data_IF_785626900474
#
_entry.id   IF_785626900474
#
_cell.length_a   1.000
_cell.length_b   1.000
_cell.length_c   1.000
_cell.angle_alpha   90.00
_cell.angle_beta   90.00
_cell.angle_gamma   90.00
#
_symmetry.space_group_name_H-M   'P 1'
#
loop_
_entity.id
_entity.type
_entity.pdbx_description
1 polymer ?
#
# COMPACT_ATOMS: atom_id res chain seq x y z
N UNK A 1 -20.90 -6.47 -13.04
CA UNK A 1 -21.80 -6.29 -11.76
C UNK A 1 -21.66 -8.00 -10.95
N UNK A 2 -21.65 -7.87 -9.39
CA UNK A 2 -21.28 -9.57 -9.23
C UNK A 2 -22.77 -10.01 -9.48
N UNK A 3 -22.58 -11.53 -9.52
CA UNK A 3 -23.98 -12.18 -8.96
C UNK A 3 -24.77 -11.77 -7.82
N UNK A 4 -25.98 -11.86 -7.73
CA UNK A 4 -27.18 -12.10 -6.50
C UNK A 4 -26.82 -13.20 -5.73
N UNK A 5 -26.18 -14.38 -6.40
CA UNK A 5 -26.25 -15.82 -5.65
C UNK A 5 -24.99 -15.24 -4.43
N UNK A 6 -23.97 -14.77 -5.07
CA UNK A 6 -23.01 -14.15 -3.97
C UNK A 6 -23.59 -14.12 -2.65
N UNK A 7 -24.15 -13.06 -2.93
CA UNK A 7 -25.20 -12.56 -1.69
C UNK A 7 -26.00 -13.72 -1.21
N UNK A 8 -26.86 -14.41 -1.98
CA UNK A 8 -27.49 -15.39 -1.10
C UNK A 8 -27.30 -16.59 -0.44
N UNK A 9 -25.97 -17.20 -1.18
CA UNK A 9 -25.32 -18.45 -0.94
C UNK A 9 -24.00 -18.19 -0.59
N UNK A 10 -23.23 -16.89 0.14
CA UNK A 10 -22.07 -16.50 0.08
C UNK A 10 -20.77 -17.78 -0.16
N UNK A 11 -21.46 -18.91 1.15
CA UNK A 11 -20.48 -20.01 1.17
C UNK A 11 -20.06 -21.19 0.30
N UNK A 12 -20.64 -20.93 -1.18
CA UNK A 12 -20.94 -22.05 -2.36
C UNK A 12 -19.42 -20.57 -3.17
N UNK A 13 -19.39 -19.61 -2.69
CA UNK A 13 -18.33 -18.78 -3.60
C UNK A 13 -17.03 -18.04 -2.58
N UNK A 14 -16.50 -18.41 -3.51
CA UNK A 14 -15.04 -17.50 -2.57
C UNK A 14 -14.85 -16.13 -3.19
N UNK A 15 -15.73 -15.53 -4.15
CA UNK A 15 -16.26 -13.97 -4.45
C UNK A 15 -16.70 -13.52 -3.37
N UNK A 16 -16.38 -12.51 -2.99
CA UNK A 16 -17.18 -11.40 -2.05
C UNK A 16 -18.58 -10.47 -2.93
N UNK A 17 -19.49 -10.78 -2.35
CA UNK A 17 -20.82 -9.50 -2.95
C UNK A 17 -19.94 -8.29 -2.62
N UNK A 18 -20.32 -7.46 -3.53
CA UNK A 18 -20.69 -5.70 -3.38
C UNK A 18 -21.87 -5.65 -4.01
N UNK A 19 -22.41 -4.50 -3.70
CA UNK A 19 -23.70 -3.96 -3.97
C UNK A 19 -23.49 -3.13 -5.53
N UNK A 20 -22.01 -2.82 -5.81
CA UNK A 20 -22.22 -1.96 -7.10
C UNK A 20 -21.11 -2.51 -8.19
N UNK A 21 -20.85 -2.09 -9.65
CA UNK A 21 -20.29 -2.59 -10.26
C UNK A 21 -18.78 -2.46 -9.77
N UNK A 22 -18.07 -3.60 -10.40
CA UNK A 22 -16.71 -3.50 -10.00
C UNK A 22 -15.88 -3.06 -11.50
N UNK A 23 -14.69 -2.84 -11.50
CA UNK A 23 -13.93 -3.18 -12.76
C UNK A 23 -12.46 -3.54 -12.06
N UNK A 24 -12.22 -4.93 -12.42
CA UNK A 24 -11.33 -5.97 -12.24
C UNK A 24 -10.02 -5.00 -13.39
N UNK A 25 -8.91 -5.84 -12.91
CA UNK A 25 -7.45 -5.40 -13.64
C UNK A 25 -7.53 -6.05 -15.09
N UNK A 26 -8.07 -7.60 -15.54
CA UNK A 26 -8.22 -8.15 -16.49
C UNK A 26 -7.54 -9.81 -16.62
N UNK A 27 -8.31 -10.40 -17.51
CA UNK A 27 -7.16 -11.37 -17.98
C UNK A 27 -7.70 -12.50 -16.66
N UNK A 28 -6.33 -12.87 -16.09
CA UNK A 28 -6.67 -13.88 -14.58
C UNK A 28 -7.24 -13.48 -13.72
N UNK A 29 -7.30 -12.03 -13.32
CA UNK A 29 -8.14 -11.10 -12.36
C UNK A 29 -9.47 -11.01 -12.20
N UNK A 30 -9.96 -11.52 -11.54
CA UNK A 30 -11.14 -12.00 -11.95
C UNK A 30 -11.98 -11.42 -10.66
N UNK A 31 -11.60 -10.46 -9.86
CA UNK A 31 -12.39 -9.49 -8.82
C UNK A 31 -11.53 -8.12 -8.58
N UNK A 32 -12.40 -7.56 -8.15
CA UNK A 32 -11.87 -5.78 -7.79
C UNK A 32 -10.36 -6.12 -7.06
N UNK A 33 -9.60 -5.49 -6.93
CA UNK A 33 -7.77 -4.93 -6.20
C UNK A 33 -8.14 -3.85 -5.75
N UNK A 34 -7.29 -3.69 -4.70
CA UNK A 34 -7.83 -2.43 -3.67
C UNK A 34 -6.79 -1.43 -4.36
N UNK A 35 -5.80 -1.45 -4.15
CA UNK A 35 -5.16 -0.04 -5.03
C UNK A 35 -5.29 0.16 -6.26
N UNK A 36 -4.88 -1.31 -7.15
CA UNK A 36 -5.19 -1.21 -8.39
C UNK A 36 -6.55 0.13 -8.82
N UNK A 37 -7.16 0.10 -8.43
CA UNK A 37 -9.10 0.69 -8.19
C UNK A 37 -8.55 2.42 -7.82
N UNK A 38 -7.42 2.63 -7.60
CA UNK A 38 -7.13 3.68 -7.69
C UNK A 38 -6.73 4.40 -8.49
N UNK A 39 -6.05 3.98 -9.38
CA UNK A 39 -5.83 5.01 -10.75
C UNK A 39 -6.48 4.10 -11.48
N UNK A 40 -7.76 3.45 -11.53
CA UNK A 40 -9.09 3.24 -12.61
C UNK A 40 -10.12 4.14 -12.05
N UNK A 41 -10.10 4.32 -10.99
CA UNK A 41 -11.08 5.64 -10.68
C UNK A 41 -10.30 6.75 -10.94
N UNK A 42 -9.44 7.39 -10.97
CA UNK A 42 -8.59 8.61 -11.47
C UNK A 42 -9.21 8.32 -12.76
N UNK A 43 -9.24 7.57 -14.00
CA UNK A 43 -9.17 7.23 -14.97
C UNK A 43 -10.61 7.29 -15.79
N UNK A 44 -11.43 6.60 -14.13
CA UNK A 44 -13.14 7.32 -14.55
C UNK A 44 -13.68 8.35 -14.22
N UNK A 45 -13.11 9.31 -13.38
CA UNK A 45 -13.60 10.44 -13.19
C UNK A 45 -13.18 11.62 -13.90
N UNK A 46 -11.82 11.12 -15.07
CA UNK A 46 -11.34 11.77 -15.81
C UNK A 46 -11.92 11.65 -17.20
N UNK A 47 -13.15 10.32 -17.44
CA UNK A 47 -13.97 9.78 -18.45
C UNK A 47 -15.54 10.36 -18.19
N UNK A 48 -15.54 11.12 -16.99
CA UNK A 48 -16.73 11.81 -16.64
C UNK A 48 -17.53 10.81 -16.17
N UNK A 49 -17.09 9.50 -15.96
CA UNK A 49 -17.89 8.42 -15.50
C UNK A 49 -17.88 8.38 -13.82
N UNK A 50 -18.59 9.28 -13.60
CA UNK A 50 -18.44 9.82 -11.89
C UNK A 50 -19.61 9.03 -10.93
N UNK A 51 -20.65 8.22 -11.62
CA UNK A 51 -21.48 7.11 -10.80
C UNK A 51 -21.04 6.04 -10.42
N UNK A 52 -20.12 5.65 -11.97
CA UNK A 52 -19.09 4.50 -12.11
C UNK A 52 -17.93 4.31 -10.48
N UNK A 53 -17.34 5.76 -10.67
CA UNK A 53 -16.08 6.00 -9.55
C UNK A 53 -16.96 5.95 -7.90
N UNK A 54 -18.08 6.62 -8.07
CA UNK A 54 -18.74 6.69 -6.57
C UNK A 54 -19.09 5.25 -6.64
N UNK A 55 -19.80 4.36 -6.75
CA UNK A 55 -20.07 2.78 -7.03
C UNK A 55 -19.12 2.03 -6.76
N UNK A 56 -17.69 2.24 -6.92
CA UNK A 56 -16.48 1.44 -6.52
C UNK A 56 -15.99 2.04 -5.16
N UNK A 57 -16.21 3.07 -4.70
CA UNK A 57 -15.90 4.11 -3.58
C UNK A 57 -16.76 3.46 -2.43
N UNK A 58 -17.74 3.12 -2.99
CA UNK A 58 -19.04 2.68 -1.84
C UNK A 58 -18.91 1.22 -1.75
N UNK A 59 -18.45 0.29 -2.81
CA UNK A 59 -18.30 -1.11 -2.69
C UNK A 59 -16.91 -1.30 -1.34
N UNK A 60 -15.74 -0.21 -1.35
CA UNK A 60 -14.54 -0.32 -0.72
C UNK A 60 -14.85 0.53 0.82
N UNK A 61 -15.95 1.11 1.00
CA UNK A 61 -16.57 1.40 2.24
C UNK A 61 -17.37 0.41 2.53
N UNK A 62 -18.50 -0.67 2.24
CA UNK A 62 -19.07 -1.77 2.04
C UNK A 62 -18.26 -2.59 3.05
N UNK A 63 -17.22 -2.99 1.99
CA UNK A 63 -15.64 -3.78 3.01
C UNK A 63 -15.83 -2.80 3.96
N UNK A 64 -15.12 -2.22 4.14
CA UNK A 64 -14.73 -1.70 5.61
C UNK A 64 -15.58 -1.71 6.41
N UNK A 65 -16.73 -1.13 6.39
CA UNK A 65 -17.91 -1.54 7.48
C UNK A 65 -18.09 -3.12 7.63
N UNK A 66 -18.19 -3.65 6.53
CA UNK A 66 -18.29 -5.52 6.73
C UNK A 66 -17.02 -6.70 7.81
N UNK A 67 -15.69 -5.91 7.46
CA UNK A 67 -14.29 -6.10 7.62
C UNK A 67 -13.70 -5.70 8.46
N UNK A 68 -13.58 -4.34 8.38
CA UNK A 68 -12.65 -3.01 9.18
C UNK A 68 -11.58 -3.02 8.47
N UNK A 69 -12.01 -3.27 7.24
CA UNK A 69 -10.54 -2.85 6.61
C UNK A 69 -11.06 -3.22 4.73
N UNK A 70 -9.95 -2.51 3.83
CA UNK A 70 -10.61 -2.95 2.21
C UNK A 70 -9.53 -4.78 1.97
N UNK A 71 -9.94 -5.60 2.08
CA UNK A 71 -8.83 -6.57 1.27
C UNK A 71 -8.14 -6.78 0.19
N UNK A 72 -7.47 -7.23 0.41
CA UNK A 72 -6.03 -7.10 -1.03
C UNK A 72 -7.27 -7.68 -2.33
N UNK A 73 -8.26 -8.03 -2.34
CA UNK A 73 -9.34 -8.07 -3.62
C UNK A 73 -10.27 -8.99 -2.82
N UNK A 74 -11.40 -9.03 -4.36
CA UNK A 74 -12.74 -9.35 -3.48
C UNK A 74 -12.84 -10.92 -3.23
N UNK A 75 -12.06 -11.56 -2.71
CA UNK A 75 -12.14 -13.11 -2.44
C UNK A 75 -11.80 -13.16 -0.89
N UNK A 76 -12.56 -14.74 -0.27
CA UNK A 76 -12.67 -14.82 1.21
C UNK A 76 -10.99 -15.11 1.50
N UNK A 77 -10.07 -15.54 0.42
CA UNK A 77 -8.75 -15.94 1.06
C UNK A 77 -7.92 -14.52 1.31
N UNK A 78 -8.48 -13.45 0.66
CA UNK A 78 -7.59 -12.69 0.80
C UNK A 78 -8.42 -11.86 2.15
N UNK A 79 -9.34 -11.90 3.12
CA UNK A 79 -9.68 -11.46 4.16
C UNK A 79 -8.77 -11.23 5.24
N UNK A 80 -7.38 -12.06 5.28
CA UNK A 80 -6.50 -11.78 6.32
C UNK A 80 -5.10 -10.58 5.92
N UNK A 81 -5.77 -10.15 4.70
CA UNK A 81 -4.41 -9.08 3.93
C UNK A 81 -5.46 -7.88 3.08
N UNK A 82 -4.84 -6.83 3.39
CA UNK A 82 -5.24 -5.48 2.55
C UNK A 82 -3.97 -5.52 1.81
N UNK A 83 -4.07 -4.46 1.12
CA UNK A 83 -3.21 -4.01 0.01
C UNK A 83 -3.12 -2.31 0.49
N UNK A 84 -2.25 -1.19 -0.38
CA UNK A 84 -1.93 -0.20 -0.28
C UNK A 84 -2.76 0.32 -0.04
N UNK A 85 -3.29 1.31 1.37
CA UNK A 85 -4.23 2.29 1.61
C UNK A 85 -4.86 3.23 0.87
N UNK A 86 -5.97 3.02 -0.56
CA UNK A 86 -5.77 4.51 -0.81
C UNK A 86 -7.74 4.69 -1.15
N UNK A 87 -8.17 3.77 -0.10
CA UNK A 87 -9.30 4.15 -0.34
C UNK A 87 -9.39 5.82 0.35
N UNK A 88 -9.27 6.22 1.20
CA UNK A 88 -9.12 8.31 1.61
C UNK A 88 -8.63 8.58 0.39
N UNK A 89 -7.62 8.44 -0.47
CA UNK A 89 -7.55 9.42 -1.58
C UNK A 89 -8.74 9.09 -2.83
N UNK A 90 -9.14 7.78 -2.66
CA UNK A 90 -10.09 7.53 -3.78
C UNK A 90 -11.65 8.57 -3.91
N UNK A 91 -11.41 8.49 -2.31
CA UNK A 91 -12.96 9.62 -1.81
C UNK A 91 -12.37 11.10 -2.52
N UNK A 92 -11.25 11.41 -1.87
CA UNK A 92 -10.73 12.91 -2.05
C UNK A 92 -10.43 13.36 -3.76
N UNK A 93 -10.34 12.42 -4.39
CA UNK A 93 -10.03 12.29 -5.86
C UNK A 93 -11.70 12.51 -6.17
N UNK A 94 -12.39 11.78 -5.78
CA UNK A 94 -14.10 12.19 -6.19
C UNK A 94 -15.16 13.05 -5.94
N UNK A 95 -14.54 14.13 -4.88
CA UNK A 95 -14.44 15.21 -4.21
C UNK A 95 -14.35 15.92 -4.95
N UNK A 96 -13.36 15.84 -5.17
CA UNK A 96 -12.61 17.00 -5.82
C UNK A 96 -13.33 17.09 -7.30
N UNK A 97 -13.62 16.31 -7.89
CA UNK A 97 -14.00 16.38 -9.24
C UNK A 97 -15.52 16.44 -9.57
N UNK A 98 -16.19 16.10 -8.38
CA UNK A 98 -17.47 16.17 -8.14
C UNK A 98 -17.96 16.37 -6.35
N UNK A 99 -17.50 17.76 -6.14
CA UNK A 99 -17.97 18.37 -4.91
C UNK A 99 -19.45 17.32 -3.92
N UNK A 100 -19.44 16.58 -3.09
CA UNK A 100 -20.68 16.22 -2.49
C UNK A 100 -20.55 15.94 -0.88
N UNK A 101 -20.48 16.92 0.09
CA UNK A 101 -20.54 17.25 1.42
C UNK A 101 -21.30 15.87 2.14
N UNK A 102 -22.71 15.78 1.11
CA UNK A 102 -23.01 14.73 1.96
C UNK A 102 -22.69 13.35 2.00
N UNK A 103 -22.07 12.71 0.78
CA UNK A 103 -21.79 11.78 0.50
C UNK A 103 -19.87 11.76 1.57
N UNK A 104 -19.47 12.75 1.48
CA UNK A 104 -18.34 12.89 2.61
C UNK A 104 -18.57 12.55 4.15
N UNK A 105 -19.88 13.24 4.57
CA UNK A 105 -20.41 13.20 5.95
C UNK A 105 -20.69 11.88 6.30
N UNK A 106 -21.47 11.20 5.51
CA UNK A 106 -21.60 9.84 5.63
C UNK A 106 -21.40 8.66 5.75
N UNK A 107 -19.95 9.18 5.15
CA UNK A 107 -19.13 7.92 4.92
C UNK A 107 -17.48 7.99 5.61
N UNK A 108 -17.77 8.97 6.27
CA UNK A 108 -15.81 9.55 7.36
C UNK A 108 -15.70 8.83 8.49
N UNK A 109 -16.47 8.14 8.86
CA UNK A 109 -16.28 7.18 9.95
C UNK A 109 -15.47 5.66 9.31
N UNK A 110 -16.14 5.51 8.50
CA UNK A 110 -15.55 4.12 7.71
C UNK A 110 -14.25 4.44 7.12
N UNK A 111 -13.64 5.56 6.49
CA UNK A 111 -12.27 6.33 6.23
C UNK A 111 -11.33 6.60 7.41
N UNK A 112 -11.95 6.76 8.70
CA UNK A 112 -11.46 6.85 9.58
C UNK A 112 -10.88 4.96 10.22
N UNK A 113 -12.15 4.31 10.64
CA UNK A 113 -12.55 2.90 10.56
C UNK A 113 -10.93 2.10 9.85
N UNK A 114 -10.97 2.31 8.43
CA UNK A 114 -9.41 1.89 7.96
C UNK A 114 -8.52 1.99 8.58
N UNK A 115 -8.26 3.40 8.16
CA UNK A 115 -7.02 4.01 9.37
C UNK A 115 -6.72 3.66 10.84
N UNK A 116 -7.65 3.37 11.45
CA UNK A 116 -7.74 2.67 12.72
C UNK A 116 -7.16 1.17 12.54
N UNK A 117 -7.59 0.57 11.50
CA UNK A 117 -7.29 -1.01 11.35
C UNK A 117 -5.42 -0.69 10.85
N UNK A 118 -5.11 0.24 10.30
CA UNK A 118 -3.99 0.21 9.85
C UNK A 118 -2.75 0.84 11.19
N UNK A 119 -3.44 1.76 11.92
CA UNK A 119 -2.87 1.59 12.98
C UNK A 119 -2.31 0.58 14.00
N UNK A 120 -3.62 0.06 14.66
CA UNK A 120 -3.82 -1.40 15.17
C UNK A 120 -3.04 -2.30 14.79
N UNK A 121 -2.99 -2.84 13.78
CA UNK A 121 -2.82 -4.40 13.10
C UNK A 121 -1.65 -3.85 12.44
N UNK A 122 -1.24 -2.99 12.02
CA UNK A 122 0.12 -2.44 10.70
C UNK A 122 1.05 -1.67 11.25
N UNK A 123 0.87 -1.43 12.96
CA UNK A 123 1.93 -0.49 13.51
C UNK A 123 2.90 -1.17 13.99
N UNK A 124 4.38 -0.58 14.04
CA UNK A 124 5.51 -0.50 14.31
C UNK A 124 6.06 0.47 15.39
N UNK A 125 6.96 0.13 16.64
CA UNK A 125 7.39 1.00 17.13
C UNK A 125 8.99 0.88 16.78
N UNK A 126 9.77 1.64 16.28
CA UNK A 126 11.28 1.69 15.76
C UNK A 126 11.86 2.63 17.10
N UNK A 127 12.92 2.52 17.12
CA UNK A 127 14.19 3.24 18.13
C UNK A 127 15.04 4.02 17.60
N UNK A 128 14.94 5.33 16.95
CA UNK A 128 15.83 6.32 16.30
C UNK A 128 16.63 7.19 17.51
N UNK A 129 17.66 7.14 17.19
CA UNK A 129 18.36 8.12 18.21
C UNK A 129 17.83 8.53 19.35
N UNK A 130 17.24 7.43 20.38
CA UNK A 130 17.08 7.86 21.85
C UNK A 130 15.85 8.39 21.30
N UNK A 131 14.71 8.02 20.26
CA UNK A 131 13.20 8.18 20.15
C UNK A 131 12.40 7.13 19.77
N UNK A 132 11.85 6.78 20.93
CA UNK A 132 10.03 5.32 19.76
C UNK A 132 9.89 6.79 18.38
N UNK A 133 9.57 5.95 17.65
CA UNK A 133 8.29 6.42 16.82
C UNK A 133 7.75 5.02 16.05
N UNK A 134 6.23 5.59 15.97
CA UNK A 134 5.20 4.92 15.12
C UNK A 134 5.12 5.32 13.28
N UNK A 135 5.18 4.03 13.18
CA UNK A 135 5.52 3.47 11.47
C UNK A 135 4.29 2.15 11.54
N UNK A 136 4.31 2.05 10.24
CA UNK A 136 3.47 0.98 9.67
C UNK A 136 4.51 0.14 8.89
N UNK A 137 4.22 -0.93 8.44
CA UNK A 137 4.37 -2.23 7.88
C UNK A 137 3.75 -3.40 7.45
N UNK A 138 3.93 -3.94 5.82
CA UNK A 138 2.80 -4.77 5.80
C UNK A 138 3.08 -5.79 6.28
N UNK A 139 2.05 -6.86 6.95
CA UNK A 139 1.89 -7.37 7.79
C UNK A 139 0.37 -8.55 7.66
N UNK A 140 0.59 -9.72 7.04
CA UNK A 140 0.05 -10.67 7.52
C UNK A 140 0.38 -11.99 8.31
N UNK A 141 -0.87 -11.96 9.22
CA UNK A 141 -0.57 -13.18 10.23
C UNK A 141 -0.17 -14.41 9.54
N UNK A 142 0.66 -15.49 10.50
CA UNK A 142 1.17 -16.73 10.36
C UNK A 142 0.08 -18.08 9.85
N UNK A 143 0.68 -18.35 8.94
CA UNK A 143 -0.18 -19.30 8.61
C UNK A 143 0.00 -20.18 7.34
N UNK A 144 -1.38 -21.36 6.75
CA UNK A 144 -0.74 -21.99 6.31
C UNK A 144 -0.68 -21.44 4.23
N UNK A 145 0.26 -21.85 3.10
CA UNK A 145 0.53 -21.38 2.17
C UNK A 145 -0.79 -20.66 1.26
N UNK A 146 -0.75 -19.38 0.72
CA UNK A 146 -1.73 -18.71 -0.12
C UNK A 146 -2.44 -19.54 -1.23
N UNK A 147 -4.43 -19.89 -0.51
CA UNK A 147 -4.99 -20.31 -1.53
C UNK A 147 -5.05 -20.19 -2.83
N UNK A 148 -4.29 -18.99 -3.28
CA UNK A 148 -4.43 -18.77 -4.48
C UNK A 148 -3.30 -18.70 -5.41
N UNK A 149 -1.98 -19.32 -4.63
CA UNK A 149 -0.89 -20.18 -4.72
C UNK A 149 -0.17 -21.56 -4.00
N UNK A 150 -1.15 -21.99 -3.58
CA UNK A 150 -0.85 -22.91 -2.44
C UNK A 150 0.20 -23.71 -2.77
N UNK A 151 0.15 -24.78 -4.22
CA UNK A 151 1.45 -25.31 -4.50
C UNK A 151 3.13 -24.67 -4.99
N UNK A 152 2.72 -23.71 -5.06
CA UNK A 152 4.31 -22.93 -5.42
C UNK A 152 4.42 -22.47 -4.39
N UNK A 153 3.82 -22.12 -3.11
CA UNK A 153 4.30 -21.65 -1.68
C UNK A 153 4.67 -23.13 -0.87
N UNK A 154 4.16 -23.84 -1.02
CA UNK A 154 4.18 -25.46 -0.21
C UNK A 154 5.44 -26.20 -0.75
N UNK A 155 5.92 -26.02 -2.03
CA UNK A 155 7.35 -26.43 -2.54
C UNK A 155 8.02 -25.62 -2.73
N UNK A 156 7.85 -24.24 -2.66
CA UNK A 156 9.28 -23.63 -2.24
C UNK A 156 9.93 -23.92 -0.76
N UNK A 157 8.79 -24.23 0.17
CA UNK A 157 9.03 -24.10 1.67
C UNK A 157 9.60 -25.83 1.98
N UNK A 158 9.31 -26.74 1.00
CA UNK A 158 9.51 -27.84 1.56
C UNK A 158 10.70 -28.41 1.93
N UNK A 159 11.92 -27.73 1.72
CA UNK A 159 13.01 -28.03 2.59
C UNK A 159 13.05 -27.64 3.92
N UNK A 160 12.09 -26.54 4.08
CA UNK A 160 12.65 -25.51 5.76
C UNK A 160 11.06 -26.68 6.92
N UNK A 161 12.06 -26.49 8.10
CA UNK A 161 11.33 -26.76 9.32
C UNK A 161 9.86 -26.36 9.71
N UNK A 162 9.13 -26.91 10.39
CA UNK A 162 7.41 -26.30 10.07
C UNK A 162 7.60 -25.24 10.71
N UNK A 163 8.46 -24.51 11.82
CA UNK A 163 8.55 -22.84 12.19
C UNK A 163 8.39 -22.48 11.07
N UNK A 164 9.76 -22.37 10.34
CA UNK A 164 10.49 -22.25 9.02
C UNK A 164 9.15 -21.55 8.04
N UNK A 165 8.67 -22.56 7.79
CA UNK A 165 7.69 -22.50 6.52
C UNK A 165 6.64 -21.85 6.62
N UNK A 166 6.08 -21.68 8.47
CA UNK A 166 4.86 -20.92 8.65
C UNK A 166 5.07 -19.40 8.77
N UNK A 167 6.87 -18.92 8.99
CA UNK A 167 7.03 -17.40 9.06
C UNK A 167 7.27 -17.54 7.58
N UNK A 168 7.70 -18.14 6.94
CA UNK A 168 7.94 -18.12 5.38
C UNK A 168 6.68 -17.55 4.46
N UNK A 169 5.35 -18.35 4.84
CA UNK A 169 4.19 -18.30 4.45
C UNK A 169 3.24 -16.83 5.16
N UNK A 170 3.80 -16.31 6.14
CA UNK A 170 3.24 -14.98 6.45
C UNK A 170 4.26 -13.80 5.85
N UNK A 171 5.12 -14.29 5.60
CA UNK A 171 5.92 -13.53 4.69
C UNK A 171 5.93 -13.24 2.89
N UNK A 172 5.63 -14.28 2.55
CA UNK A 172 5.09 -14.22 1.47
C UNK A 172 3.86 -13.68 1.35
N UNK A 173 2.44 -13.75 2.12
CA UNK A 173 1.41 -13.03 2.52
C UNK A 173 1.74 -11.31 2.46
N UNK A 174 2.56 -11.37 3.41
CA UNK A 174 2.84 -9.80 3.71
C UNK A 174 3.62 -9.31 2.37
N UNK A 175 4.27 -9.66 1.56
CA UNK A 175 4.53 -9.19 0.74
C UNK A 175 3.27 -9.21 -0.78
N UNK A 176 2.38 -9.70 -0.72
CA UNK A 176 1.30 -9.51 -1.29
C UNK A 176 0.33 -8.62 -0.62
N UNK A 177 -0.07 -8.34 0.66
CA UNK A 177 -0.43 -6.95 1.11
C UNK A 177 0.53 -5.74 0.57
N UNK A 178 1.55 -5.91 0.05
CA UNK A 178 2.52 -4.81 -0.50
C UNK A 178 2.20 -4.00 -1.68
N UNK A 179 1.33 -5.09 -2.10
CA UNK A 179 1.77 -5.10 -3.62
C UNK A 179 2.34 -5.79 -4.74
N UNK A 180 3.55 -5.66 -4.01
CA UNK A 180 4.81 -6.20 -4.42
C UNK A 180 4.85 -7.47 -4.17
N UNK A 181 4.57 -8.72 -4.65
CA UNK A 181 4.35 -10.38 -4.46
C UNK A 181 4.93 -10.66 -6.19
N UNK A 182 6.34 -10.84 -6.65
CA UNK A 182 7.56 -10.65 -5.35
C UNK A 182 8.74 -9.76 -5.93
N UNK A 183 9.76 -9.42 -5.00
CA UNK A 183 10.84 -8.27 -5.65
C UNK A 183 11.81 -8.30 -4.35
N UNK A 184 13.06 -8.19 -5.23
CA UNK A 184 14.14 -7.94 -4.36
C UNK A 184 14.11 -7.60 -2.96
N UNK A 185 13.37 -6.12 -3.09
CA UNK A 185 13.33 -4.85 -2.22
C UNK A 185 12.78 -6.13 -0.82
N UNK A 186 12.11 -6.84 -0.58
CA UNK A 186 11.86 -7.88 0.46
C UNK A 186 12.65 -8.96 1.25
N UNK A 187 13.90 -9.42 0.29
CA UNK A 187 14.79 -10.08 0.25
C UNK A 187 16.33 -9.84 1.56
N UNK A 188 16.22 -10.36 2.74
CA UNK A 188 16.87 -10.36 3.57
C UNK A 188 17.20 -11.01 4.44
N UNK A 189 18.14 -11.96 3.32
CA UNK A 189 19.15 -13.66 3.94
C UNK A 189 19.93 -13.68 2.78
N UNK A 190 20.65 -14.78 3.02
CA UNK A 190 22.09 -15.12 1.82
C UNK A 190 21.68 -15.36 -0.12
N UNK A 191 20.75 -15.86 0.02
CA UNK A 191 20.14 -16.66 -1.25
C UNK A 191 20.35 -15.47 -2.16
N UNK A 192 19.47 -14.63 -1.68
CA UNK A 192 18.83 -13.54 -2.85
C UNK A 192 17.58 -14.06 -3.32
N UNK A 193 17.04 -14.91 -2.85
CA UNK A 193 15.83 -15.59 -3.53
C UNK A 193 14.66 -15.52 -2.81
N UNK A 194 13.65 -15.88 -3.22
CA UNK A 194 12.18 -15.98 -2.77
C UNK A 194 11.84 -16.59 -1.36
N UNK A 195 13.20 -17.50 -0.64
CA UNK A 195 13.19 -17.78 0.34
C UNK A 195 13.41 -16.70 1.41
N UNK A 196 14.24 -15.58 1.02
CA UNK A 196 14.93 -14.79 1.93
C UNK A 196 13.61 -13.48 2.34
N UNK A 197 12.48 -13.89 1.89
CA UNK A 197 11.14 -12.96 1.73
C UNK A 197 11.34 -12.35 3.48
N UNK A 198 11.17 -11.43 4.06
CA UNK A 198 11.17 -11.09 5.38
C UNK A 198 10.40 -9.65 5.65
N UNK A 199 9.41 -9.16 4.40
CA UNK A 199 8.74 -7.91 4.39
C UNK A 199 8.26 -7.62 5.55
N UNK A 200 7.78 -8.53 6.74
CA UNK A 200 6.92 -8.31 7.68
C UNK A 200 7.78 -7.81 8.82
N UNK A 201 9.26 -7.17 8.66
CA UNK A 201 10.29 -7.38 9.50
C UNK A 201 10.51 -5.62 8.78
N UNK A 202 10.06 -5.11 7.54
CA UNK A 202 10.16 -4.11 6.92
C UNK A 202 9.08 -2.68 6.93
N UNK A 203 9.89 -1.40 7.40
CA UNK A 203 9.11 -0.46 7.50
C UNK A 203 9.00 0.01 6.10
N UNK A 204 8.15 0.36 5.02
CA UNK A 204 8.21 0.54 3.60
C UNK A 204 7.81 1.95 3.28
N UNK A 205 9.02 2.60 3.16
CA UNK A 205 8.42 4.34 2.37
C UNK A 205 7.36 4.59 1.74
N UNK A 206 6.53 3.48 0.92
CA UNK A 206 5.62 3.81 -0.02
C UNK A 206 4.50 3.87 1.04
N UNK A 207 4.39 2.61 1.96
CA UNK A 207 3.09 2.37 2.61
C UNK A 207 3.61 4.19 4.16
N UNK A 208 4.17 4.30 4.11
CA UNK A 208 4.36 5.75 5.63
C UNK A 208 4.18 6.74 4.87
N UNK A 209 4.41 6.96 3.30
CA UNK A 209 4.18 7.80 2.22
C UNK A 209 2.37 8.05 1.86
N UNK A 210 2.06 7.08 1.66
CA UNK A 210 0.47 6.98 1.61
C UNK A 210 -0.44 7.25 3.20
N UNK A 211 -0.03 7.05 4.18
CA UNK A 211 -0.46 7.19 4.85
C UNK A 211 -0.54 8.73 5.67
N UNK A 212 0.47 9.05 5.02
CA UNK A 212 0.62 10.64 5.21
C UNK A 212 0.01 11.29 4.46
N UNK A 213 -0.29 11.03 3.34
CA UNK A 213 -1.69 11.46 1.94
C UNK A 213 -2.96 11.32 3.05
N UNK A 214 -3.03 10.29 3.55
CA UNK A 214 -4.07 9.64 4.19
C UNK A 214 -4.48 10.57 5.76
N UNK A 215 -3.71 10.94 6.18
CA UNK A 215 -3.65 11.78 7.34
C UNK A 215 -3.78 12.89 7.08
N UNK A 216 -3.59 13.59 5.86
CA UNK A 216 -3.72 14.98 5.40
C UNK A 216 -4.85 15.36 4.84
N UNK A 217 -5.04 14.22 4.20
CA UNK A 217 -6.69 14.12 3.62
C UNK A 217 -7.85 14.35 4.70
N UNK A 218 -7.50 13.20 5.69
CA UNK A 218 -8.52 12.84 6.65
C UNK A 218 -8.55 14.35 7.64
N UNK A 219 -7.80 14.86 7.72
CA UNK A 219 -7.61 16.13 8.36
C UNK A 219 -7.95 17.82 7.88
N UNK A 220 -7.95 17.61 6.19
CA UNK A 220 -8.83 18.26 5.23
C UNK A 220 -10.02 18.12 5.47
N UNK A 221 -10.57 16.69 5.36
CA UNK A 221 -12.29 16.28 5.29
C UNK A 221 -12.89 16.60 6.48
N UNK A 222 -12.26 16.12 7.98
CA UNK A 222 -12.72 16.83 8.97
C UNK A 222 -12.88 18.35 9.27
N UNK A 223 -11.98 19.51 8.51
CA UNK A 223 -12.31 20.73 8.77
C UNK A 223 -13.39 20.82 7.76
N UNK A 224 -13.45 20.27 6.68
CA UNK A 224 -14.44 20.71 5.95
C UNK A 224 -15.84 20.24 5.95
N UNK A 225 -15.70 19.83 7.02
CA UNK A 225 -17.05 19.13 7.90
C UNK A 225 -17.79 19.93 9.00
N UNK A 226 -16.62 20.96 9.65
CA UNK A 226 -16.60 21.63 10.61
C UNK A 226 -16.90 20.73 11.90
N UNK A 227 -15.61 19.84 12.07
CA UNK A 227 -15.16 18.50 12.92
C UNK A 227 -13.58 19.26 13.63
N UNK A 228 -13.51 19.91 14.71
CA UNK A 228 -12.29 20.81 14.63
C UNK A 228 -11.29 19.81 15.49
N UNK A 229 -11.82 19.00 16.33
CA UNK A 229 -11.24 18.05 17.46
C UNK A 229 -10.66 16.70 16.04
N UNK A 230 -11.06 16.39 15.74
CA UNK A 230 -10.98 15.19 14.36
C UNK A 230 -9.84 16.19 13.66
N UNK A 231 -10.10 17.15 13.08
CA UNK A 231 -9.48 17.65 12.36
C UNK A 231 -7.95 17.98 13.15
N UNK A 232 -8.08 18.45 14.33
CA UNK A 232 -6.42 18.45 15.13
C UNK A 232 -6.36 16.86 15.38
N UNK A 233 -6.77 15.78 15.16
CA UNK A 233 -6.16 15.18 15.54
C UNK A 233 -5.74 14.24 14.64
N UNK A 234 -5.99 14.52 13.73
CA UNK A 234 -5.09 13.55 12.31
C UNK A 234 -3.78 15.24 11.80
N UNK A 235 -3.75 16.16 12.62
CA UNK A 235 -2.60 17.46 11.73
C UNK A 235 -1.99 16.90 13.04
N UNK A 236 -2.10 16.32 13.85
CA UNK A 236 -1.66 15.67 15.10
C UNK A 236 -0.47 14.16 14.87
N UNK A 237 -1.33 13.39 14.38
CA UNK A 237 -1.42 12.38 13.79
C UNK A 237 -0.15 12.46 12.51
N UNK A 238 -0.19 13.35 11.23
CA UNK A 238 0.55 13.59 10.02
C UNK A 238 1.98 14.43 10.61
N UNK A 239 1.65 15.07 11.80
CA UNK A 239 3.11 15.50 12.12
C UNK A 239 3.73 14.87 13.26
N UNK A 240 3.51 14.09 13.63
CA UNK A 240 4.21 12.53 14.07
C UNK A 240 4.85 11.59 13.04
N UNK A 241 4.07 11.32 12.02
CA UNK A 241 4.16 10.78 10.75
C UNK A 241 5.65 11.21 9.88
N UNK A 242 5.28 12.81 10.15
CA UNK A 242 6.44 13.29 9.29
C UNK A 242 7.99 13.32 9.63
N UNK A 243 7.39 13.55 11.28
CA UNK A 243 8.88 13.53 12.21
C UNK A 243 9.42 11.78 12.09
N UNK A 244 8.63 10.77 11.92
CA UNK A 244 9.19 9.59 12.06
C UNK A 244 9.30 9.25 10.70
N UNK A 245 9.13 9.77 9.67
CA UNK A 245 9.37 9.58 8.35
C UNK A 245 11.14 10.21 7.89
N UNK A 246 11.19 11.29 8.47
CA UNK A 246 12.42 11.74 8.51
C UNK A 246 13.20 11.34 9.40
N UNK A 247 13.48 11.01 10.62
CA UNK A 247 13.90 9.92 11.58
C UNK A 247 14.31 8.68 10.72
N UNK A 248 13.75 7.99 10.31
CA UNK A 248 13.97 6.57 10.37
C UNK A 248 14.05 5.81 8.65
N UNK A 249 13.30 6.79 8.16
CA UNK A 249 13.41 6.07 6.62
C UNK A 249 14.40 7.46 5.50
N UNK A 250 14.49 8.49 6.08
CA UNK A 250 15.18 9.44 4.80
C UNK A 250 17.06 9.34 5.11
N UNK A 251 17.24 9.11 4.24
CA UNK A 251 18.72 8.65 4.08
C UNK A 251 19.55 10.39 3.21
N UNK A 252 19.93 11.21 4.60
CA UNK A 252 21.10 12.00 4.20
C UNK A 252 22.14 12.19 2.97
N UNK A 253 22.83 10.87 3.09
CA UNK A 253 24.00 10.83 2.07
C UNK A 253 23.73 10.21 0.56
N UNK A 254 22.29 9.18 0.69
CA UNK A 254 21.87 9.24 -0.72
C UNK A 254 20.63 10.11 -1.40
N UNK A 255 20.18 10.93 -0.34
CA UNK A 255 19.47 12.19 -0.59
C UNK A 255 18.23 11.54 -0.83
N UNK A 256 17.32 10.84 -0.06
CA UNK A 256 16.28 9.71 -0.50
C UNK A 256 15.87 8.97 0.56
N UNK A 257 14.59 8.56 0.72
CA UNK A 257 13.81 7.89 1.61
C UNK A 257 13.76 6.14 1.41
N UNK A 258 14.23 5.61 2.56
CA UNK A 258 14.56 3.90 1.89
C UNK A 258 14.06 2.95 2.92
N UNK A 259 13.54 1.84 2.48
CA UNK A 259 12.82 1.31 3.42
C UNK A 259 13.81 0.69 4.63
N UNK A 260 13.10 0.77 5.92
CA UNK A 260 13.81 0.20 7.19
C UNK A 260 13.74 -1.21 7.39
N UNK A 261 14.90 -2.13 7.93
CA UNK A 261 14.18 -3.44 8.73
C UNK A 261 14.73 -3.10 9.95
N UNK A 262 13.67 -3.49 10.77
CA UNK A 262 13.33 -3.54 12.54
C UNK A 262 14.63 -4.48 13.06
N UNK A 263 15.01 -5.85 12.40
CA UNK A 263 15.40 -6.70 12.81
C UNK A 263 17.04 -6.16 12.96
N UNK A 264 17.66 -5.64 11.45
CA UNK A 264 19.05 -5.40 12.11
C UNK A 264 19.27 -3.88 12.07
N UNK A 265 18.05 -2.90 12.19
CA UNK A 265 18.08 -1.40 12.32
C UNK A 265 18.62 -0.97 11.05
N UNK A 266 18.60 -1.33 9.71
CA UNK A 266 19.44 -0.93 8.43
C UNK A 266 18.20 -0.75 7.30
N UNK A 267 18.60 0.43 6.56
CA UNK A 267 18.15 0.98 5.34
C UNK A 267 18.35 0.26 4.32
N UNK A 268 17.39 -0.49 3.46
CA UNK A 268 18.25 -1.31 2.41
C UNK A 268 18.43 0.02 1.58
N UNK A 269 19.55 0.46 0.99
CA UNK A 269 20.29 1.55 0.16
C UNK A 269 19.70 1.18 -1.51
N UNK A 270 18.85 -0.28 -2.22
CA UNK A 270 19.27 -0.41 -3.56
C UNK A 270 17.92 0.53 -3.71
N UNK A 271 17.59 0.83 -5.22
CA UNK A 271 16.78 1.59 -5.80
C UNK A 271 15.69 0.93 -5.68
N UNK A 272 14.23 1.42 -5.80
CA UNK A 272 13.15 0.89 -6.19
C UNK A 272 12.13 2.32 -6.03
N UNK A 273 11.37 2.45 -7.31
CA UNK A 273 10.63 3.67 -7.05
C UNK A 273 9.96 4.25 -5.81
N UNK A 274 9.44 3.17 -5.25
CA UNK A 274 9.26 3.45 -3.75
C UNK A 274 9.94 4.14 -2.79
N UNK A 275 11.16 4.55 -2.96
CA UNK A 275 11.92 4.82 -1.99
C UNK A 275 11.57 6.64 -2.53
N UNK A 276 10.49 7.25 -3.63
CA UNK A 276 10.31 8.32 -4.16
C UNK A 276 8.92 8.30 -4.06
N UNK A 277 8.33 7.53 -3.11
CA UNK A 277 6.42 7.84 -2.66
C UNK A 277 6.75 8.60 -1.71
N UNK A 278 7.18 8.73 -1.00
CA UNK A 278 7.30 9.95 0.40
C UNK A 278 7.53 11.70 -0.57
N UNK A 279 8.29 11.47 -1.83
CA UNK A 279 8.21 12.77 -2.45
C UNK A 279 6.67 13.18 -2.89
N UNK A 280 6.26 12.14 -3.99
CA UNK A 280 4.51 11.87 -4.18
C UNK A 280 3.05 12.35 -3.20
N UNK A 281 3.94 11.94 -1.71
CA UNK A 281 3.28 11.94 -0.98
C UNK A 281 3.20 13.50 -0.47
N UNK A 282 4.11 14.31 -0.77
CA UNK A 282 4.61 15.60 -0.18
C UNK A 282 4.77 15.27 1.98
N UNK A 283 5.58 13.76 2.08
CA UNK A 283 5.48 13.55 3.14
C UNK A 283 7.18 13.86 4.05
N UNK A 284 7.20 15.42 3.85
CA UNK A 284 8.43 16.23 4.22
C UNK A 284 8.22 17.21 4.11
N UNK A 285 8.96 18.28 5.19
CA UNK A 285 8.97 19.41 5.96
C UNK A 285 9.52 20.65 4.99
N UNK A 286 10.85 19.94 4.61
CA UNK A 286 11.68 21.00 3.79
C UNK A 286 11.46 20.83 2.61
N UNK A 287 11.30 21.62 1.68
CA UNK A 287 11.30 21.53 0.23
C UNK A 287 12.86 21.45 -0.20
N UNK A 288 13.79 21.86 0.70
CA UNK A 288 15.17 21.49 -0.39
C UNK A 288 15.47 19.79 -0.51
N UNK A 289 14.79 18.91 0.24
CA UNK A 289 14.59 17.42 0.07
C UNK A 289 14.86 17.04 -1.60
N UNK A 290 13.64 18.24 -2.52
CA UNK A 290 13.26 17.57 -3.92
C UNK A 290 14.75 17.68 -4.35
N UNK A 291 15.60 18.81 -4.20
CA UNK A 291 16.86 18.44 -5.08
C UNK A 291 17.84 17.64 -4.92
N UNK A 292 17.99 17.16 -3.54
CA UNK A 292 18.11 15.89 -3.14
C UNK A 292 18.09 14.38 -4.31
N UNK A 293 16.89 14.28 -4.22
CA UNK A 293 15.75 13.25 -4.54
C UNK A 293 16.30 13.40 -6.42
N UNK A 294 15.93 14.38 -6.51
CA UNK A 294 16.07 14.37 -8.34
C UNK A 294 17.56 13.90 -8.98
N UNK A 295 18.92 14.90 -7.57
CA UNK A 295 20.24 13.85 -7.81
C UNK A 295 20.04 12.70 -7.46
N UNK A 296 19.55 12.19 -6.58
CA UNK A 296 19.32 10.67 -6.73
C UNK A 296 18.88 9.74 -7.67
N UNK A 297 17.87 10.26 -8.17
CA UNK A 297 17.35 9.68 -9.27
C UNK A 297 18.09 9.57 -11.02
N UNK A 298 18.29 10.63 -10.62
CA UNK A 298 19.66 10.68 -11.78
C UNK A 298 20.66 10.06 -11.99
N UNK A 299 21.53 10.14 -10.52
CA UNK A 299 22.82 9.03 -10.38
C UNK A 299 22.09 7.54 -10.36
N UNK A 300 21.29 7.03 -10.12
CA UNK A 300 20.52 6.07 -9.71
C UNK A 300 20.31 4.83 -11.30
N UNK A 301 21.38 5.39 -12.51
CA UNK A 301 20.66 4.44 -13.42
C UNK A 301 19.75 4.72 -13.96
N UNK A 302 18.42 4.50 -12.96
CA UNK A 302 17.06 4.33 -13.35
C UNK A 302 16.25 4.90 -14.88
N UNK A 303 17.36 6.01 -14.55
CA UNK A 303 16.53 7.05 -16.00
C UNK A 303 17.28 6.68 -17.40
N UNK A 304 18.49 5.71 -16.99
CA UNK A 304 18.60 5.28 -18.34
C UNK A 304 18.00 4.00 -19.51
N UNK A 305 16.50 3.82 -18.80
CA UNK A 305 15.68 3.01 -19.64
C UNK A 305 15.14 3.58 -20.08
N UNK A 306 14.85 3.29 -20.94
CA UNK A 306 13.87 4.26 -22.37
C UNK A 306 12.45 4.24 -22.15
N UNK A 307 11.88 2.80 -22.05
CA UNK A 307 10.65 2.64 -22.00
C UNK A 307 9.81 2.88 -20.56
N UNK A 308 10.38 3.49 -19.80
CA UNK A 308 10.52 3.58 -18.16
C UNK A 308 11.15 3.59 -17.01
N UNK A 309 10.93 3.57 -16.16
CA UNK A 309 11.72 3.39 -14.89
C UNK A 309 11.40 1.95 -14.56
N UNK A 310 12.42 1.24 -14.04
CA UNK A 310 12.42 -0.33 -14.23
C UNK A 310 11.97 -0.32 -12.27
N UNK A 311 11.66 -1.50 -12.16
CA UNK A 311 11.00 -1.29 -10.82
C UNK A 311 11.98 -1.82 -9.45
N UNK A 312 13.14 -2.33 -10.18
CA UNK A 312 14.35 -2.09 -9.40
C UNK A 312 16.08 -1.84 -10.18
N UNK A 313 16.77 -2.16 -9.82
CA UNK A 313 18.12 -2.39 -10.85
C UNK A 313 18.41 -4.02 -10.35
N UNK A 314 17.89 -4.96 -9.68
CA UNK A 314 18.07 -6.04 -9.60
C UNK A 314 17.63 -7.03 -10.56
N UNK A 315 17.73 -7.90 -11.40
CA UNK A 315 17.67 -8.75 -12.11
C UNK A 315 17.45 -10.06 -11.61
N UNK A 316 16.41 -10.31 -10.75
CA UNK A 316 16.03 -11.47 -9.84
C UNK A 316 15.62 -12.76 -10.60
N UNK A 317 14.78 -12.17 -11.99
CA UNK A 317 13.57 -13.17 -12.65
C UNK A 317 11.83 -13.13 -11.71
N UNK A 318 11.97 -12.27 -10.61
CA UNK A 318 10.68 -11.99 -9.88
C UNK A 318 9.85 -10.64 -10.81
N UNK A 319 8.25 -10.47 -10.69
CA UNK A 319 8.04 -9.35 -11.41
C UNK A 319 8.01 -8.40 -11.12
N UNK A 320 8.02 -7.81 -9.70
CA UNK A 320 8.43 -6.43 -9.40
C UNK A 320 9.90 -5.98 -9.25
N UNK A 321 10.95 -6.50 -10.32
CA UNK A 321 12.01 -6.26 -10.23
C UNK A 321 12.37 -5.91 -11.51
N UNK A 322 13.88 -5.84 -11.97
CA UNK A 322 14.19 -5.48 -13.24
C UNK A 322 13.56 -7.32 -14.42
N UNK A 323 13.56 -6.79 -15.38
CA UNK A 323 13.30 -5.36 -16.31
C UNK A 323 12.04 -4.95 -16.34
N UNK A 324 11.00 -5.22 -15.41
CA UNK A 324 9.44 -4.84 -15.74
C UNK A 324 9.53 -3.81 -15.10
N UNK A 325 8.37 -2.48 -15.65
CA UNK A 325 7.59 -1.67 -14.88
C UNK A 325 6.53 -1.74 -15.05
N UNK A 326 6.42 -0.83 -14.05
CA UNK A 326 4.59 -1.03 -13.50
C UNK A 326 4.16 0.50 -13.49
N UNK A 327 2.68 0.70 -13.97
CA UNK A 327 2.23 2.25 -14.30
C UNK A 327 2.22 2.70 -12.68
N UNK A 328 0.99 2.23 -12.00
CA UNK A 328 1.29 2.92 -10.63
C UNK A 328 2.74 3.63 -9.87
N UNK A 329 3.77 3.06 -10.19
CA UNK A 329 5.35 3.39 -9.92
C UNK A 329 5.49 4.71 -10.73
N UNK A 330 5.27 4.51 -12.33
CA UNK A 330 5.64 5.59 -13.33
C UNK A 330 4.91 6.78 -12.67
N UNK A 331 3.47 6.39 -12.07
CA UNK A 331 2.64 7.90 -12.12
C UNK A 331 3.33 8.41 -10.36
N UNK A 332 3.44 7.87 -9.76
CA UNK A 332 3.92 8.03 -8.29
C UNK A 332 5.32 8.86 -8.84
N UNK A 333 6.42 8.50 -9.55
CA UNK A 333 7.37 9.41 -9.90
C UNK A 333 7.00 10.21 -10.67
N UNK A 334 6.56 10.57 -11.35
CA UNK A 334 6.00 11.48 -12.56
C UNK A 334 5.46 12.82 -12.05
N UNK A 335 4.32 12.39 -11.18
CA UNK A 335 3.47 12.90 -10.26
C UNK A 335 4.60 14.18 -9.01
N UNK A 336 4.77 12.92 -8.52
CA UNK A 336 5.67 13.85 -7.34
C UNK A 336 7.20 14.37 -7.44
#
# INVERSE_FOLDING_TARGET
QISQTVEDEPYRHSQIYVPHPVIVPGGRFREFYYWDSYWVINGLLLSEMYDTARGMIENFLYMVDRYGFVPNGGRVYYLRRSQPPFLTLMMESYMESRENMTFLRENIKLLEKEYDFWMTNRSVSVAQGGKNYTLNRYYAPVGEPRPEAYSKDYELAANLTDGDKQLLYAELKSAAESGWDFSSRWFYGSTNTLLDTKTGSVVPADLNGILCQVEKTMAKFYTDLNMPDEATRFLNALRQRLEAVQAVLWDDDLGVWLDYNVDDGRRNPNFYPSNLVPLWAECYRDSAVVEKVVSYLERSRALSYPNGLPTSLNATGQQWDLPNAWPPLQHMVIEG
#
